data_IF_344342125470
#
_entry.id   IF_344342125470
#
_cell.length_a   1.000
_cell.length_b   1.000
_cell.length_c   1.000
_cell.angle_alpha   90.00
_cell.angle_beta   90.00
_cell.angle_gamma   90.00
#
_symmetry.space_group_name_H-M   'P 1'
#
loop_
_entity.id
_entity.type
_entity.pdbx_description
1 polymer ?
#
# COMPACT_ATOMS: atom_id res chain seq x y z
N UNK A 1 24.42 27.95 -7.29
CA UNK A 1 22.97 27.55 -7.53
C UNK A 1 22.54 26.69 -7.56
N UNK A 2 21.59 26.45 -6.73
CA UNK A 2 20.47 24.98 -6.41
C UNK A 2 19.70 24.89 -7.68
N UNK A 3 19.30 23.90 -8.05
CA UNK A 3 18.25 23.90 -9.33
C UNK A 3 17.22 24.07 -8.88
N UNK A 4 16.26 24.92 -9.85
CA UNK A 4 14.68 25.60 -9.17
C UNK A 4 14.10 24.03 -8.84
N UNK A 5 14.03 23.23 -9.47
CA UNK A 5 13.07 22.08 -8.89
C UNK A 5 13.51 21.34 -7.83
N UNK A 6 14.78 21.91 -7.13
CA UNK A 6 15.24 21.03 -5.89
C UNK A 6 15.03 21.41 -5.18
N UNK A 7 14.43 20.79 -3.85
CA UNK A 7 13.55 20.60 -2.60
C UNK A 7 14.82 21.25 -1.94
N UNK A 8 14.26 22.58 -1.14
CA UNK A 8 15.31 23.56 -0.30
C UNK A 8 15.91 22.64 0.53
N UNK A 9 15.83 21.92 1.21
CA UNK A 9 16.41 21.22 2.72
C UNK A 9 17.27 19.92 2.18
N UNK A 10 17.44 19.45 0.25
CA UNK A 10 17.79 18.74 0.18
C UNK A 10 19.37 19.60 0.24
N UNK A 11 20.61 18.22 0.43
CA UNK A 11 22.05 18.60 0.71
C UNK A 11 22.79 17.47 0.55
N UNK A 12 24.10 17.79 0.36
CA UNK A 12 25.37 16.47 -0.18
C UNK A 12 25.09 15.40 0.34
N UNK A 13 24.46 15.08 1.66
CA UNK A 13 24.89 14.25 2.88
C UNK A 13 23.83 12.94 2.23
N UNK A 14 22.36 13.80 2.24
CA UNK A 14 20.93 12.68 1.25
C UNK A 14 21.45 12.75 0.25
N UNK A 15 22.19 13.36 -0.80
CA UNK A 15 22.60 13.05 -2.13
C UNK A 15 23.27 11.78 -1.93
N UNK A 16 24.62 11.26 -0.78
CA UNK A 16 25.41 10.64 -0.72
C UNK A 16 24.46 9.00 0.01
N UNK A 17 24.03 9.63 0.51
CA UNK A 17 22.86 8.14 1.43
C UNK A 17 21.96 7.71 0.34
N UNK A 18 21.59 8.34 -0.62
CA UNK A 18 20.35 8.42 -1.39
C UNK A 18 21.52 6.88 -2.31
N UNK A 19 22.32 7.65 -2.68
CA UNK A 19 23.44 6.36 -3.64
C UNK A 19 23.43 5.55 -2.80
N UNK A 20 24.58 5.34 -1.69
CA UNK A 20 24.33 4.34 -1.17
C UNK A 20 22.98 3.68 -1.20
N UNK A 21 21.94 4.15 -0.57
CA UNK A 21 20.82 3.02 -0.61
C UNK A 21 20.24 2.02 -1.14
N UNK A 22 20.64 2.84 -2.97
CA UNK A 22 20.01 2.34 -4.19
C UNK A 22 21.08 1.95 -4.80
N UNK A 23 22.57 1.77 -4.50
CA UNK A 23 23.57 0.86 -4.30
C UNK A 23 23.22 -0.50 -3.89
N UNK A 24 22.97 -0.51 -2.23
CA UNK A 24 22.60 -1.59 -1.35
C UNK A 24 21.24 -2.32 -2.14
N UNK A 25 20.05 -1.28 -2.65
CA UNK A 25 19.04 -1.56 -2.98
C UNK A 25 19.07 -2.59 -4.42
N UNK A 26 19.29 -2.33 -4.93
CA UNK A 26 20.00 -3.00 -6.06
C UNK A 26 21.17 -4.75 -5.81
N UNK A 27 21.70 -4.59 -4.85
CA UNK A 27 22.51 -5.26 -4.50
C UNK A 27 21.46 -6.97 -3.61
N UNK A 28 20.46 -6.07 -2.47
CA UNK A 28 19.37 -6.67 -1.98
C UNK A 28 18.70 -7.69 -3.07
N UNK A 29 18.15 -7.21 -4.27
CA UNK A 29 17.44 -7.09 -5.30
C UNK A 29 17.61 -8.43 -6.32
N UNK A 30 19.52 -8.07 -6.88
CA UNK A 30 20.23 -9.35 -6.98
C UNK A 30 20.01 -10.68 -6.47
N UNK A 31 19.78 -10.54 -5.02
CA UNK A 31 20.29 -11.62 -4.47
C UNK A 31 18.54 -12.03 -3.47
N UNK A 32 17.73 -11.59 -4.52
CA UNK A 32 16.07 -11.81 -3.78
C UNK A 32 16.21 -13.57 -3.59
N UNK A 33 16.77 -14.38 -4.38
CA UNK A 33 16.40 -16.07 -4.44
C UNK A 33 16.88 -16.59 -2.94
N UNK A 34 18.19 -15.72 -2.54
CA UNK A 34 18.71 -16.09 -1.39
C UNK A 34 18.10 -15.28 -0.09
N UNK A 35 17.50 -15.43 0.61
CA UNK A 35 16.71 -14.49 2.00
C UNK A 35 17.62 -14.53 3.02
N UNK A 36 18.64 -15.55 3.10
CA UNK A 36 19.86 -15.43 4.27
C UNK A 36 21.04 -14.44 3.59
N UNK A 37 20.86 -13.74 2.42
CA UNK A 37 22.27 -12.64 2.10
C UNK A 37 22.18 -11.35 3.08
N UNK A 38 23.49 -11.37 3.14
CA UNK A 38 23.69 -10.44 4.40
C UNK A 38 23.10 -8.66 3.45
N UNK A 39 23.25 -8.45 2.49
CA UNK A 39 22.75 -7.25 1.53
C UNK A 39 21.28 -6.88 1.81
N UNK A 40 20.68 -7.84 2.16
CA UNK A 40 19.08 -7.67 2.73
C UNK A 40 18.92 -6.61 3.82
N UNK A 41 20.31 -7.26 5.71
CA UNK A 41 20.46 -6.81 6.36
C UNK A 41 20.89 -5.09 6.26
N UNK A 42 22.26 -5.22 5.73
CA UNK A 42 22.48 -3.88 5.39
C UNK A 42 21.67 -2.78 4.67
N UNK A 43 20.82 -3.18 3.61
CA UNK A 43 20.15 -2.66 2.25
C UNK A 43 18.92 -1.81 3.96
N UNK A 44 17.73 -2.75 4.41
CA UNK A 44 17.02 -2.25 5.93
C UNK A 44 17.64 -1.58 6.51
N UNK A 45 19.22 -1.62 7.17
CA UNK A 45 19.64 -0.75 8.00
C UNK A 45 20.25 0.47 7.18
N UNK A 46 20.05 0.32 6.02
CA UNK A 46 20.68 1.92 5.22
C UNK A 46 19.28 2.32 5.16
N UNK A 47 18.18 1.81 4.89
CA UNK A 47 16.80 2.38 4.57
C UNK A 47 16.83 3.15 6.03
N UNK A 48 16.78 2.58 6.92
CA UNK A 48 16.06 3.29 8.56
C UNK A 48 16.97 4.62 8.09
N UNK A 49 18.55 4.46 8.61
CA UNK A 49 19.09 5.69 8.38
C UNK A 49 19.06 6.87 7.34
N UNK A 50 18.88 6.49 6.24
CA UNK A 50 18.03 7.24 5.70
C UNK A 50 16.62 8.21 5.48
N UNK A 51 15.44 7.18 5.59
CA UNK A 51 14.68 7.90 6.74
C UNK A 51 15.13 8.79 8.09
N UNK A 52 16.18 8.61 8.80
CA UNK A 52 16.07 9.18 9.84
C UNK A 52 17.04 10.76 9.70
N UNK A 53 18.21 9.96 8.58
CA UNK A 53 18.42 11.33 7.81
C UNK A 53 17.46 12.58 7.08
N UNK A 54 16.49 11.60 6.86
CA UNK A 54 15.66 13.11 5.92
C UNK A 54 14.72 13.78 6.57
N UNK A 55 14.27 13.24 7.85
CA UNK A 55 13.76 13.68 8.94
C UNK A 55 14.65 14.36 9.94
N UNK A 56 15.90 14.18 10.15
CA UNK A 56 16.65 15.43 11.11
C UNK A 56 16.88 16.55 9.92
N UNK A 57 17.55 16.27 8.47
CA UNK A 57 17.75 17.73 7.73
C UNK A 57 16.35 18.29 7.57
N UNK A 58 15.19 17.67 7.47
CA UNK A 58 13.67 18.62 7.24
C UNK A 58 13.85 19.64 8.29
N UNK A 59 13.82 18.49 9.73
CA UNK A 59 13.41 19.21 10.72
C UNK A 59 14.86 20.75 10.98
N UNK A 60 16.02 20.24 10.70
CA UNK A 60 16.90 21.58 10.72
C UNK A 60 17.05 22.69 10.21
N UNK A 61 16.28 22.02 8.74
CA UNK A 61 16.33 22.85 7.46
C UNK A 61 14.90 24.05 8.10
N UNK A 62 14.09 23.47 9.16
CA UNK A 62 12.66 24.03 9.39
C UNK A 62 12.83 25.09 10.52
N UNK A 63 14.22 24.45 11.41
CA UNK A 63 14.59 25.08 12.36
C UNK A 63 15.14 26.45 12.17
N UNK A 64 16.12 26.21 11.32
CA UNK A 64 16.91 27.26 10.36
C UNK A 64 15.96 28.63 9.69
N UNK A 65 15.32 27.99 8.85
CA UNK A 65 14.16 28.80 8.62
C UNK A 65 13.15 29.60 9.50
N UNK A 66 12.82 29.46 10.42
CA UNK A 66 12.73 29.89 11.45
C UNK A 66 13.13 30.94 12.15
N UNK A 67 14.43 30.71 12.41
CA UNK A 67 15.45 31.66 13.19
C UNK A 67 15.53 33.01 11.56
N UNK A 68 15.10 32.41 10.30
CA UNK A 68 15.63 33.70 9.41
C UNK A 68 14.27 34.17 9.40
N UNK A 69 13.21 33.85 10.46
CA UNK A 69 12.20 35.01 9.40
C UNK A 69 12.15 36.30 9.18
N UNK A 70 12.28 37.12 8.31
CA UNK A 70 12.22 38.31 8.39
C UNK A 70 10.55 38.83 8.16
N UNK A 71 10.23 40.00 8.32
CA UNK A 71 8.98 40.20 8.34
C UNK A 71 8.40 39.99 6.66
N UNK A 72 9.11 40.22 5.66
CA UNK A 72 8.78 39.83 3.83
C UNK A 72 8.52 38.19 4.01
N UNK A 73 8.63 37.12 5.18
CA UNK A 73 8.91 36.20 5.29
C UNK A 73 7.54 35.66 6.32
N UNK A 74 7.04 35.87 6.69
CA UNK A 74 6.05 36.03 8.27
C UNK A 74 4.72 35.71 7.18
N UNK A 75 4.57 36.14 6.01
CA UNK A 75 3.11 35.57 5.54
C UNK A 75 3.54 34.49 4.78
N UNK A 76 4.66 33.79 4.56
CA UNK A 76 4.53 32.70 3.97
C UNK A 76 4.87 31.05 5.09
N UNK A 77 5.54 31.96 6.43
CA UNK A 77 5.62 31.08 7.49
C UNK A 77 3.76 31.02 7.82
N UNK A 78 3.16 32.22 7.96
CA UNK A 78 1.79 32.00 8.64
C UNK A 78 0.85 30.85 8.00
N UNK A 79 1.24 30.94 5.99
CA UNK A 79 0.38 30.28 5.13
C UNK A 79 0.62 28.74 5.25
N UNK A 80 2.09 28.64 5.79
CA UNK A 80 2.59 26.84 6.19
C UNK A 80 2.14 26.41 7.27
N UNK A 81 1.90 27.02 8.35
CA UNK A 81 1.25 26.71 9.72
C UNK A 81 -0.38 26.64 9.89
N UNK A 82 -0.67 27.55 9.17
CA UNK A 82 -2.51 27.26 8.52
C UNK A 82 -2.91 26.24 7.85
N UNK A 83 -2.19 26.23 6.81
CA UNK A 83 -2.00 25.44 5.72
C UNK A 83 -2.41 23.57 5.41
N UNK A 84 -1.97 23.19 6.71
CA UNK A 84 -2.64 21.70 6.93
C UNK A 84 -1.55 21.08 5.97
N UNK A 85 -2.14 19.77 6.24
CA UNK A 85 -0.99 18.61 5.52
C UNK A 85 -1.55 19.01 4.19
N UNK A 86 -1.35 19.20 3.47
CA UNK A 86 -1.54 18.88 1.57
C UNK A 86 -2.32 17.83 1.21
N UNK A 87 -1.60 16.66 1.38
CA UNK A 87 -1.37 15.23 1.68
C UNK A 87 -3.36 15.07 2.29
N UNK A 88 -4.17 15.74 2.84
CA UNK A 88 -5.44 15.26 3.22
C UNK A 88 -4.93 14.35 4.34
N UNK A 89 -3.92 13.17 4.42
CA UNK A 89 -3.52 12.43 5.31
C UNK A 89 -3.60 12.81 7.16
N UNK A 90 -3.47 14.10 7.24
CA UNK A 90 -3.55 14.39 8.18
C UNK A 90 -4.33 15.64 8.83
N UNK A 91 -5.94 15.50 7.51
CA UNK A 91 -7.01 16.57 7.47
C UNK A 91 -7.46 15.82 8.97
N UNK A 92 -8.13 16.92 9.77
CA UNK A 92 -8.80 15.98 11.05
C UNK A 92 -9.76 15.56 10.65
N UNK A 93 -9.88 14.61 10.86
CA UNK A 93 -11.37 13.15 10.58
C UNK A 93 -12.18 13.64 11.31
N UNK A 94 -13.20 14.17 10.93
CA UNK A 94 -14.32 15.07 11.44
C UNK A 94 -15.04 14.43 12.30
N UNK A 95 -15.95 14.33 13.61
CA UNK A 95 -15.98 13.63 14.23
C UNK A 95 -17.17 12.81 14.14
N UNK A 96 -17.33 11.18 14.20
CA UNK A 96 -18.22 10.30 13.16
C UNK A 96 -19.04 10.30 14.61
N UNK A 97 -20.49 10.50 14.30
CA UNK A 97 -21.22 9.54 14.92
C UNK A 97 -21.87 8.39 14.85
N UNK A 98 -21.45 7.90 16.17
CA UNK A 98 -21.74 6.12 16.70
C UNK A 98 -22.95 5.86 17.27
N UNK A 99 -23.60 4.81 16.99
CA UNK A 99 -25.06 4.18 17.53
C UNK A 99 -24.27 3.21 18.73
N UNK A 100 -25.06 4.22 19.85
CA UNK A 100 -24.46 3.21 21.80
C UNK A 100 -25.75 1.83 21.31
N UNK A 101 -25.61 0.93 21.80
CA UNK A 101 -26.67 -0.30 21.64
C UNK A 101 -27.93 0.29 22.62
N UNK A 102 -27.46 1.12 23.51
CA UNK A 102 -29.02 2.14 24.24
C UNK A 102 -29.70 2.77 22.51
N UNK A 103 -29.68 2.79 21.85
CA UNK A 103 -29.80 3.37 20.64
C UNK A 103 -29.67 4.96 20.45
N UNK A 104 -29.29 5.47 21.31
CA UNK A 104 -28.38 7.18 21.52
C UNK A 104 -27.12 6.79 20.27
N UNK A 105 -27.21 8.39 20.23
CA UNK A 105 -26.22 9.01 19.35
C UNK A 105 -24.94 9.11 19.62
N UNK A 106 -23.61 9.11 19.59
CA UNK A 106 -22.57 9.95 20.48
C UNK A 106 -21.89 10.29 19.72
N UNK A 107 -21.18 11.59 19.50
CA UNK A 107 -19.65 12.16 18.84
C UNK A 107 -18.80 11.49 19.21
N UNK A 108 -17.91 10.55 18.25
CA UNK A 108 -16.76 10.37 18.35
C UNK A 108 -15.67 11.47 18.69
N UNK A 109 -14.53 11.35 19.75
CA UNK A 109 -13.74 12.22 20.11
C UNK A 109 -11.99 12.20 19.70
N UNK A 110 -11.82 11.56 19.55
CA UNK A 110 -10.02 10.54 19.46
C UNK A 110 -10.16 10.06 17.98
N UNK A 111 -9.23 9.32 17.45
CA UNK A 111 -8.89 8.86 16.29
C UNK A 111 -9.48 7.08 16.50
N UNK A 112 -8.79 6.91 17.45
CA UNK A 112 -8.94 5.74 18.02
C UNK A 112 -10.36 4.95 17.43
N UNK A 113 -11.63 5.59 18.59
CA UNK A 113 -12.65 5.38 18.52
C UNK A 113 -13.40 6.03 16.94
N UNK A 114 -12.99 6.44 16.00
CA UNK A 114 -13.01 6.89 14.91
C UNK A 114 -12.71 5.33 14.38
N UNK A 115 -11.70 4.62 14.32
CA UNK A 115 -10.97 3.56 13.41
C UNK A 115 -12.01 2.64 14.09
N UNK A 116 -12.28 2.29 15.51
CA UNK A 116 -13.49 1.02 15.66
C UNK A 116 -14.61 1.49 15.01
N UNK A 117 -15.21 2.39 15.21
CA UNK A 117 -16.87 3.08 14.34
C UNK A 117 -16.63 3.00 13.00
N UNK A 118 -15.82 3.40 12.09
CA UNK A 118 -15.40 2.38 11.05
C UNK A 118 -15.25 1.63 11.03
N UNK A 119 -14.99 0.57 11.57
CA UNK A 119 -14.21 -0.79 11.68
C UNK A 119 -15.73 -1.58 11.17
N UNK A 120 -16.02 -1.43 12.85
CA UNK A 120 -17.72 -1.94 13.11
C UNK A 120 -18.57 -1.54 12.24
N UNK A 121 -19.07 -0.45 11.55
CA UNK A 121 -20.09 -0.41 10.25
C UNK A 121 -19.47 -0.78 9.00
N UNK A 122 -18.51 -0.72 8.84
CA UNK A 122 -17.89 -1.51 7.63
C UNK A 122 -17.95 -3.34 7.56
N UNK A 123 -17.53 -3.57 8.96
CA UNK A 123 -16.85 -4.92 8.86
C UNK A 123 -18.23 -5.87 10.01
N UNK A 124 -19.24 -5.95 9.29
CA UNK A 124 -20.31 -6.39 10.33
C UNK A 124 -19.38 -7.61 10.65
N UNK A 125 -19.74 -8.15 12.38
CA UNK A 125 -19.78 -9.45 12.28
C UNK A 125 -19.97 -10.66 11.74
N UNK A 126 -19.06 -11.81 11.84
CA UNK A 126 -19.62 -12.62 10.60
C UNK A 126 -20.83 -12.99 10.95
N UNK A 127 -21.65 -13.26 10.13
CA UNK A 127 -22.95 -14.26 10.36
C UNK A 127 -23.09 -15.41 10.83
N UNK A 128 -24.08 -15.84 11.59
CA UNK A 128 -24.19 -16.78 12.44
C UNK A 128 -23.54 -17.94 11.08
N UNK A 129 -22.88 -19.10 11.24
CA UNK A 129 -22.68 -20.43 10.33
C UNK A 129 -24.01 -20.73 10.03
N UNK A 130 -24.70 -20.53 8.67
CA UNK A 130 -25.48 -21.25 8.69
C UNK A 130 -25.14 -22.45 8.16
N UNK A 131 -26.04 -23.51 8.87
CA UNK A 131 -25.97 -24.90 8.86
C UNK A 131 -26.35 -25.36 6.95
N UNK A 132 -25.37 -25.06 6.27
CA UNK A 132 -25.48 -25.18 4.97
C UNK A 132 -26.19 -26.54 4.24
N UNK A 133 -25.28 -27.78 4.89
CA UNK A 133 -25.75 -29.27 4.86
C UNK A 133 -27.10 -29.29 4.81
N UNK A 134 -27.53 -28.61 6.08
CA UNK A 134 -29.24 -28.66 6.20
C UNK A 134 -29.96 -27.77 5.37
N UNK A 135 -28.98 -26.71 4.13
CA UNK A 135 -29.57 -26.26 3.20
C UNK A 135 -29.74 -26.69 2.18
N UNK A 136 -28.55 -27.91 1.73
CA UNK A 136 -28.18 -28.40 0.58
C UNK A 136 -28.77 -29.13 -0.31
N UNK A 137 -30.46 -29.15 -0.27
CA UNK A 137 -30.96 -29.29 -1.38
C UNK A 137 -30.67 -28.27 -2.43
N UNK A 138 -29.39 -28.83 -3.45
CA UNK A 138 -29.15 -28.16 -4.40
C UNK A 138 -30.45 -28.30 -5.51
N UNK A 139 -30.53 -27.30 -6.35
CA UNK A 139 -31.77 -27.54 -7.36
C UNK A 139 -31.36 -28.33 -8.56
N UNK A 140 -31.84 -29.32 -8.69
CA UNK A 140 -31.77 -30.21 -9.81
C UNK A 140 -30.93 -29.45 -11.21
N UNK A 141 -30.05 -29.69 -11.46
CA UNK A 141 -28.99 -29.53 -12.41
C UNK A 141 -29.67 -28.85 -13.49
N UNK A 142 -29.80 -27.62 -14.34
CA UNK A 142 -30.48 -27.04 -15.13
C UNK A 142 -30.21 -27.30 -16.56
N UNK A 143 -28.70 -28.24 -16.66
CA UNK A 143 -28.35 -28.58 -17.83
C UNK A 143 -27.93 -30.27 -17.66
N UNK A 144 -27.95 -31.03 -19.01
CA UNK A 144 -27.01 -32.50 -18.72
C UNK A 144 -25.82 -32.10 -19.21
N UNK A 145 -24.85 -32.15 -18.75
CA UNK A 145 -23.42 -32.01 -18.93
C UNK A 145 -22.95 -33.19 -20.14
N UNK A 146 -23.04 -33.14 -21.32
CA UNK A 146 -22.98 -34.19 -22.51
C UNK A 146 -21.44 -34.22 -22.09
N UNK A 147 -20.94 -36.13 -22.52
CA UNK A 147 -19.52 -36.10 -21.84
C UNK A 147 -19.01 -35.90 -23.06
N UNK A 148 -17.47 -35.15 -22.81
CA UNK A 148 -16.25 -34.75 -23.62
C UNK A 148 -16.02 -35.93 -24.58
N UNK A 149 -16.35 -36.15 -25.71
CA UNK A 149 -15.64 -37.10 -26.75
C UNK A 149 -15.00 -36.96 -27.42
N UNK A 150 -14.14 -38.10 -27.87
CA UNK A 150 -13.28 -37.43 -28.58
C UNK A 150 -13.18 -37.04 -29.88
N UNK A 151 -14.59 -37.57 -30.53
CA UNK A 151 -14.66 -36.89 -32.14
C UNK A 151 -15.00 -35.34 -31.74
N UNK A 152 -15.47 -34.78 -30.46
CA UNK A 152 -15.89 -33.37 -30.20
C UNK A 152 -14.47 -33.14 -29.85
N UNK A 153 -13.19 -33.49 -29.61
CA UNK A 153 -12.12 -32.61 -29.27
C UNK A 153 -11.08 -32.81 -30.71
N UNK A 154 -11.41 -33.28 -31.60
CA UNK A 154 -11.02 -34.09 -32.75
C UNK A 154 -11.84 -32.83 -33.84
N UNK A 155 -12.92 -32.62 -33.84
CA UNK A 155 -13.71 -31.14 -34.62
C UNK A 155 -13.01 -30.17 -34.19
N UNK A 156 -12.68 -30.09 -32.80
CA UNK A 156 -12.51 -28.50 -31.91
C UNK A 156 -11.13 -28.31 -32.58
N UNK A 157 -10.05 -29.17 -32.60
CA UNK A 157 -8.81 -29.54 -33.07
C UNK A 157 -8.45 -28.55 -34.81
N UNK A 158 -9.97 -29.68 -35.52
CA UNK A 158 -9.57 -28.90 -37.09
C UNK A 158 -10.13 -27.67 -37.10
N UNK A 159 -10.69 -27.18 -35.89
CA UNK A 159 -11.74 -25.71 -36.30
C UNK A 159 -10.32 -24.22 -36.10
N UNK A 160 -9.41 -25.26 -34.86
CA UNK A 160 -7.94 -24.53 -34.86
C UNK A 160 -7.25 -23.74 -35.71
N UNK A 161 -6.97 -22.23 -35.75
CA UNK A 161 -5.79 -21.84 -37.06
C UNK A 161 -5.03 -22.33 -36.96
N UNK A 162 -4.50 -23.67 -38.61
CA UNK A 162 -3.16 -23.30 -38.47
C UNK A 162 -2.13 -22.42 -37.84
N UNK A 163 -1.11 -23.34 -37.09
CA UNK A 163 -0.18 -22.59 -36.29
C UNK A 163 -0.39 -21.43 -35.10
N UNK A 164 -1.38 -21.93 -34.50
CA UNK A 164 -2.05 -21.35 -32.65
C UNK A 164 -0.98 -22.06 -32.20
N UNK A 165 -0.03 -21.03 -31.30
CA UNK A 165 1.58 -21.43 -30.73
C UNK A 165 0.47 -22.48 -29.27
N UNK A 166 0.78 -23.23 -28.78
CA UNK A 166 0.09 -23.73 -27.51
C UNK A 166 0.80 -22.40 -26.50
N UNK A 167 0.04 -22.37 -25.10
CA UNK A 167 0.72 -21.79 -24.29
C UNK A 167 1.45 -22.43 -23.29
N UNK A 168 2.53 -21.17 -22.83
CA UNK A 168 3.90 -22.04 -22.77
C UNK A 168 3.83 -22.81 -20.87
N UNK A 169 3.55 -24.51 -21.19
CA UNK A 169 3.02 -24.80 -20.14
C UNK A 169 4.78 -24.91 -18.80
N UNK A 170 3.74 -24.31 -17.63
CA UNK A 170 4.51 -23.81 -16.48
C UNK A 170 5.06 -25.35 -16.28
N UNK A 171 6.61 -25.91 -15.80
CA UNK A 171 7.15 -26.95 -15.82
C UNK A 171 6.90 -27.24 -14.53
N UNK A 172 6.22 -27.49 -14.02
CA UNK A 172 6.47 -27.83 -11.99
C UNK A 172 7.75 -28.73 -12.31
N UNK A 173 8.11 -28.54 -11.76
CA UNK A 173 9.61 -29.02 -11.14
C UNK A 173 9.00 -29.24 -10.17
N UNK A 174 8.84 -30.68 -9.95
CA UNK A 174 8.33 -31.75 -8.57
C UNK A 174 10.01 -31.73 -7.79
N UNK A 175 10.15 -31.48 -7.09
CA UNK A 175 10.96 -31.59 -6.00
C UNK A 175 10.73 -33.25 -5.21
#
# INVERSE_FOLDING_TARGET
MKAPFMKRWWNKELELARRQLRRLGKQSYNWRHNRDHPSHADYRRQRNKYGELISRTKREHWEAFLEDVDEDNVWNFSRYVAGGSSDGSTDRVTQLQMTQEDGSSRLTQNNDEKSHALHRTFFPPACEQRDWEALAEYPDAAFDVAAITESFVAEILAGLKKFKAPAKMASQTKR
#
